data_IF_949011950160
#
_entry.id   IF_949011950160
#
_cell.length_a   1.000
_cell.length_b   1.000
_cell.length_c   1.000
_cell.angle_alpha   90.00
_cell.angle_beta   90.00
_cell.angle_gamma   90.00
#
_symmetry.space_group_name_H-M   'P 1'
#
loop_
_entity.id
_entity.type
_entity.pdbx_description
1 polymer ?
#
# COMPACT_ATOMS: atom_id res chain seq x y z
N UNK A 1 3.60 -25.89 -31.55
CA UNK A 1 3.78 -25.56 -31.45
C UNK A 1 3.41 -25.41 -31.47
N UNK A 2 3.62 -25.08 -31.00
CA UNK A 2 2.67 -25.27 -30.79
C UNK A 2 2.59 -24.74 -30.96
N UNK A 3 2.46 -25.02 -30.84
CA UNK A 3 1.96 -25.21 -31.20
C UNK A 3 1.44 -25.88 -31.46
N UNK A 4 1.77 -25.94 -32.19
CA UNK A 4 1.40 -26.46 -31.84
C UNK A 4 0.85 -26.83 -31.16
N UNK A 5 1.03 -27.09 -31.04
CA UNK A 5 1.00 -27.17 -30.10
C UNK A 5 0.25 -27.18 -30.07
N UNK A 6 -0.01 -26.72 -30.03
CA UNK A 6 -0.54 -26.02 -29.99
C UNK A 6 -0.61 -26.47 -29.87
N UNK A 7 -0.77 -26.10 -30.27
CA UNK A 7 -1.52 -26.42 -30.22
C UNK A 7 -1.84 -26.97 -30.39
N UNK A 8 -1.05 -27.06 -30.74
CA UNK A 8 -1.59 -27.68 -30.32
C UNK A 8 -2.35 -27.57 -30.07
N UNK A 9 -1.95 -27.25 -29.87
CA UNK A 9 -3.07 -27.67 -28.66
C UNK A 9 -3.63 -26.16 -28.51
N UNK A 10 -4.98 -25.73 -29.03
CA UNK A 10 -5.75 -24.60 -28.99
C UNK A 10 -6.70 -24.77 -27.37
N UNK A 11 -6.97 -26.07 -27.43
CA UNK A 11 -7.69 -26.27 -26.01
C UNK A 11 -6.77 -26.12 -25.08
N UNK A 12 -5.54 -26.48 -25.17
CA UNK A 12 -4.67 -26.01 -23.42
C UNK A 12 -4.33 -24.51 -23.74
N UNK A 13 -4.68 -23.53 -24.48
CA UNK A 13 -4.32 -22.21 -24.22
C UNK A 13 -5.72 -21.49 -24.02
N UNK A 14 -6.87 -22.67 -24.02
CA UNK A 14 -8.16 -21.53 -23.75
C UNK A 14 -8.16 -22.38 -22.35
N UNK A 15 -7.98 -23.12 -21.71
CA UNK A 15 -7.85 -22.97 -20.20
C UNK A 15 -6.72 -22.26 -19.80
N UNK A 16 -5.61 -22.13 -20.05
CA UNK A 16 -4.68 -21.57 -19.11
C UNK A 16 -5.36 -19.50 -19.03
N UNK A 17 -5.47 -19.06 -19.82
CA UNK A 17 -6.30 -17.83 -19.50
C UNK A 17 -7.15 -17.61 -18.69
N UNK A 18 -7.91 -19.04 -18.15
CA UNK A 18 -9.17 -18.62 -17.27
C UNK A 18 -8.19 -18.88 -16.11
N UNK A 19 -7.48 -19.79 -15.22
CA UNK A 19 -6.85 -20.03 -14.05
C UNK A 19 -6.54 -18.93 -13.53
N UNK A 20 -5.28 -18.52 -14.01
CA UNK A 20 -4.46 -17.45 -13.89
C UNK A 20 -5.20 -16.30 -12.71
N UNK A 21 -6.26 -15.53 -13.38
CA UNK A 21 -6.84 -14.28 -12.96
C UNK A 21 -7.46 -14.70 -11.64
N UNK A 22 -8.19 -16.28 -11.76
CA UNK A 22 -8.96 -16.30 -10.43
C UNK A 22 -8.02 -17.08 -8.96
N UNK A 23 -7.01 -17.70 -9.71
CA UNK A 23 -5.64 -18.07 -8.75
C UNK A 23 -5.17 -16.96 -7.74
N UNK A 24 -4.97 -15.82 -8.83
CA UNK A 24 -4.25 -14.48 -8.12
C UNK A 24 -5.68 -14.04 -7.01
N UNK A 25 -7.03 -14.04 -7.03
CA UNK A 25 -7.92 -13.62 -6.27
C UNK A 25 -7.56 -14.24 -5.00
N UNK A 26 -7.39 -15.86 -4.99
CA UNK A 26 -7.27 -16.68 -3.77
C UNK A 26 -5.26 -16.43 -2.98
N UNK A 27 -4.44 -15.90 -3.83
CA UNK A 27 -3.38 -15.59 -3.13
C UNK A 27 -3.71 -14.82 -1.62
N UNK A 28 -2.39 -15.28 -0.63
CA UNK A 28 -2.56 -14.37 0.42
C UNK A 28 -2.46 -13.07 0.34
N UNK A 29 -1.16 -12.52 -0.52
CA UNK A 29 -0.80 -11.34 -0.50
C UNK A 29 -2.09 -10.48 -1.55
N UNK A 30 -2.85 -10.59 -2.09
CA UNK A 30 -3.96 -10.06 -2.73
C UNK A 30 -5.18 -9.94 -1.46
N UNK A 31 -5.39 -11.02 -1.07
CA UNK A 31 -6.41 -10.96 0.10
C UNK A 31 -6.26 -9.87 1.45
N UNK A 32 -4.83 -10.38 1.75
CA UNK A 32 -4.25 -9.07 2.78
C UNK A 32 -4.54 -7.81 2.38
N UNK A 33 -4.02 -7.83 1.13
CA UNK A 33 -4.44 -5.74 0.35
C UNK A 33 -5.61 -5.63 0.33
N UNK A 34 -6.71 -6.65 0.39
CA UNK A 34 -7.96 -6.19 0.64
C UNK A 34 -8.44 -5.91 1.55
N UNK A 35 -8.01 -6.31 2.62
CA UNK A 35 -8.30 -6.44 4.03
C UNK A 35 -7.74 -5.30 4.53
N UNK A 36 -6.54 -4.86 4.18
CA UNK A 36 -6.05 -3.45 4.16
C UNK A 36 -6.99 -2.39 3.69
N UNK A 37 -7.26 -2.10 2.65
CA UNK A 37 -7.60 -1.40 1.50
C UNK A 37 -9.45 -1.09 2.76
N UNK A 38 -10.07 -2.21 3.07
CA UNK A 38 -10.97 -1.95 3.30
C UNK A 38 -10.91 -1.61 4.99
N UNK A 39 -9.79 -1.75 5.42
CA UNK A 39 -10.11 -1.09 6.73
C UNK A 39 -9.69 0.79 6.48
N UNK A 40 -8.60 0.79 5.71
CA UNK A 40 -8.61 2.50 5.28
C UNK A 40 -10.03 3.03 4.61
N UNK A 41 -10.91 1.83 3.97
CA UNK A 41 -12.02 2.62 3.69
C UNK A 41 -12.86 2.91 4.55
N UNK A 42 -12.67 2.18 5.78
CA UNK A 42 -13.61 2.72 6.88
C UNK A 42 -12.84 3.20 7.68
N UNK A 43 -12.04 3.43 7.92
CA UNK A 43 -11.56 4.95 8.51
C UNK A 43 -11.53 6.26 7.52
N UNK A 44 -11.37 6.40 6.30
CA UNK A 44 -12.23 7.62 5.70
C UNK A 44 -13.76 8.03 5.64
N UNK A 45 -14.25 6.47 5.96
CA UNK A 45 -15.63 6.83 6.37
C UNK A 45 -16.17 7.12 7.73
N UNK A 46 -15.31 7.71 8.78
CA UNK A 46 -15.55 8.07 9.75
C UNK A 46 -15.31 9.42 9.74
N UNK A 47 -16.22 10.17 11.17
CA UNK A 47 -16.02 11.75 11.33
C UNK A 47 -14.56 11.85 11.76
N UNK A 48 -13.90 11.01 12.65
CA UNK A 48 -12.56 11.46 12.75
C UNK A 48 -11.87 12.33 11.55
N UNK A 49 -11.67 11.46 10.34
CA UNK A 49 -10.86 12.17 9.13
C UNK A 49 -11.68 13.38 8.23
N UNK A 50 -11.60 14.44 8.31
CA UNK A 50 -12.15 15.36 7.75
C UNK A 50 -10.66 15.83 6.47
N UNK A 51 -10.99 14.61 5.71
CA UNK A 51 -10.03 15.22 4.61
C UNK A 51 -8.97 14.42 4.01
N UNK A 52 -8.98 13.22 4.02
CA UNK A 52 -8.59 12.17 3.42
C UNK A 52 -9.64 12.00 2.25
N UNK A 53 -8.84 12.46 0.77
CA UNK A 53 -9.37 12.57 -0.31
C UNK A 53 -8.48 11.51 -1.52
N UNK A 54 -8.76 11.19 -2.70
CA UNK A 54 -7.84 10.87 -3.69
C UNK A 54 -6.38 11.74 -4.17
N UNK A 55 -6.67 12.65 -3.52
CA UNK A 55 -5.81 14.13 -4.20
C UNK A 55 -4.75 14.04 -3.01
N UNK A 56 -4.79 13.77 -2.05
CA UNK A 56 -3.98 13.99 -0.68
C UNK A 56 -2.60 13.01 -1.38
N UNK A 57 -1.58 14.11 -1.11
CA UNK A 57 0.23 13.25 -1.24
C UNK A 57 0.46 12.33 -0.28
N UNK A 58 1.75 11.93 -0.94
CA UNK A 58 2.54 11.13 0.29
C UNK A 58 3.05 12.30 1.50
N UNK A 59 3.30 13.53 1.15
CA UNK A 59 3.94 14.42 2.31
C UNK A 59 3.01 14.71 2.99
N UNK A 60 1.71 14.62 3.16
CA UNK A 60 0.65 14.69 4.06
C UNK A 60 0.14 13.94 4.94
N UNK A 61 -0.02 12.68 4.20
CA UNK A 61 0.03 11.29 4.51
C UNK A 61 0.91 10.93 5.64
N UNK A 62 1.99 11.02 5.43
CA UNK A 62 2.96 10.41 6.82
C UNK A 62 3.67 11.97 7.00
N UNK A 63 4.07 13.05 6.87
CA UNK A 63 5.31 13.79 6.70
C UNK A 63 4.99 14.86 7.41
N UNK A 64 3.87 15.59 7.46
CA UNK A 64 2.93 16.82 8.22
C UNK A 64 2.84 16.40 10.10
N UNK A 65 3.00 17.46 10.78
CA UNK A 65 1.80 17.02 12.06
C UNK A 65 0.55 16.56 12.18
N UNK A 66 0.86 15.14 12.93
CA UNK A 66 -0.95 14.63 12.55
C UNK A 66 -1.24 14.20 11.55
N UNK A 67 -0.54 13.62 10.80
CA UNK A 67 -0.19 12.99 9.51
C UNK A 67 -1.46 11.93 9.65
N UNK A 68 -2.14 12.00 8.26
CA UNK A 68 -3.30 11.13 8.21
C UNK A 68 -2.71 9.57 8.21
N UNK A 69 -1.26 9.10 8.05
CA UNK A 69 -1.09 7.64 8.25
C UNK A 69 -0.85 7.66 9.93
N UNK A 70 -0.80 8.19 10.66
CA UNK A 70 -0.50 8.58 12.15
C UNK A 70 -1.75 8.53 12.43
N UNK A 71 -3.22 8.66 12.15
CA UNK A 71 -4.60 9.12 12.42
C UNK A 71 -4.94 7.77 11.98
N UNK A 72 -3.98 7.46 11.42
CA UNK A 72 -5.20 5.54 10.56
C UNK A 72 -4.70 4.68 11.69
N UNK A 73 -2.90 4.68 12.23
CA UNK A 73 -2.60 3.60 13.09
C UNK A 73 -3.35 3.85 14.15
N UNK A 74 -3.57 5.39 14.92
CA UNK A 74 -4.18 5.03 16.45
C UNK A 74 -4.93 4.47 16.43
N UNK A 75 -6.11 5.11 15.40
CA UNK A 75 -7.47 4.25 14.72
C UNK A 75 -7.67 3.21 15.48
N UNK A 76 -6.80 2.15 14.06
CA UNK A 76 -6.54 0.89 14.18
C UNK A 76 -6.22 0.46 15.68
N UNK A 77 -5.38 0.60 16.09
CA UNK A 77 -5.09 0.65 17.85
C UNK A 77 -6.36 0.55 18.70
N UNK A 78 -7.10 1.36 18.46
CA UNK A 78 -8.45 1.13 19.26
C UNK A 78 -9.46 0.44 18.90
N UNK A 79 -9.54 0.36 17.80
CA UNK A 79 -10.68 -0.55 17.06
C UNK A 79 -10.90 -1.91 17.32
N UNK A 80 -11.72 -2.23 17.89
CA UNK A 80 -12.52 -3.40 18.84
C UNK A 80 -12.55 -4.39 17.85
N UNK A 81 -11.85 -5.87 18.50
CA UNK A 81 -11.55 -6.77 17.47
C UNK A 81 -12.47 -7.17 16.96
N UNK A 82 -13.99 -7.16 16.93
CA UNK A 82 -15.60 -7.76 17.00
C UNK A 82 -15.84 -6.83 15.82
N UNK A 83 -15.27 -4.92 15.46
CA UNK A 83 -15.63 -3.94 14.38
C UNK A 83 -15.56 -4.54 13.45
N UNK A 84 -16.66 -4.59 12.70
CA UNK A 84 -16.69 -4.89 11.17
C UNK A 84 -16.38 -6.74 11.10
N UNK A 85 -16.95 -7.52 11.72
CA UNK A 85 -17.00 -8.80 11.95
C UNK A 85 -17.61 -9.37 11.17
N UNK A 86 -18.33 -8.91 10.68
CA UNK A 86 -19.75 -9.38 9.41
C UNK A 86 -18.78 -9.33 8.37
N UNK A 87 -18.64 -7.93 8.25
CA UNK A 87 -18.11 -7.65 6.66
C UNK A 87 -16.77 -8.21 6.21
N UNK A 88 -15.71 -8.33 7.32
CA UNK A 88 -14.48 -9.27 6.94
C UNK A 88 -14.47 -10.57 7.03
N UNK A 89 -15.58 -11.30 7.65
CA UNK A 89 -15.80 -12.44 7.80
C UNK A 89 -16.08 -12.45 5.72
N UNK A 90 -17.27 -12.13 5.57
CA UNK A 90 -17.68 -12.21 4.27
C UNK A 90 -16.54 -11.84 2.72
N UNK A 91 -15.38 -11.23 3.25
CA UNK A 91 -14.38 -10.50 2.63
C UNK A 91 -13.22 -11.68 2.43
N UNK A 92 -12.99 -12.27 3.88
CA UNK A 92 -12.27 -13.57 3.67
C UNK A 92 -12.76 -14.76 3.58
N UNK A 93 -13.60 -14.65 3.33
CA UNK A 93 -14.76 -16.20 2.89
C UNK A 93 -14.20 -16.96 1.56
N UNK A 94 -13.38 -18.26 1.87
CA UNK A 94 -13.27 -18.73 0.39
C UNK A 94 -12.13 -18.73 0.28
N UNK A 95 -11.34 -18.09 1.10
CA UNK A 95 -10.04 -17.42 0.78
C UNK A 95 -8.40 -18.38 1.63
N UNK A 96 -7.64 -18.29 1.32
CA UNK A 96 -6.55 -18.77 2.29
C UNK A 96 -6.39 -18.49 4.00
N UNK A 97 -6.60 -16.84 3.92
CA UNK A 97 -6.66 -16.53 4.81
C UNK A 97 -8.03 -16.36 6.20
N UNK A 98 -9.07 -17.46 5.44
CA UNK A 98 -10.38 -17.26 6.08
C UNK A 98 -10.51 -17.76 7.32
N UNK A 99 -9.65 -18.59 7.75
CA UNK A 99 -9.32 -19.31 9.24
C UNK A 99 -8.44 -18.49 10.21
N UNK A 100 -7.94 -17.16 10.02
CA UNK A 100 -7.38 -16.03 10.67
C UNK A 100 -8.45 -15.66 11.24
N UNK A 101 -8.09 -15.23 12.50
CA UNK A 101 -8.78 -14.11 13.61
C UNK A 101 -9.35 -12.68 13.05
N UNK A 102 -10.13 -12.17 13.40
CA UNK A 102 -10.21 -10.71 13.13
C UNK A 102 -9.08 -9.53 13.57
N UNK A 103 -8.84 -10.51 15.01
CA UNK A 103 -7.84 -9.71 16.01
C UNK A 103 -6.55 -9.66 15.36
N UNK A 104 -6.21 -11.25 14.42
CA UNK A 104 -4.84 -11.18 13.76
C UNK A 104 -5.10 -10.33 12.37
N UNK A 105 -6.28 -10.39 11.45
CA UNK A 105 -6.30 -9.38 10.43
C UNK A 105 -6.14 -7.83 10.92
N UNK A 106 -6.48 -7.36 11.83
CA UNK A 106 -6.48 -5.88 12.72
C UNK A 106 -5.12 -5.90 12.51
N UNK A 107 -4.57 -6.56 13.63
CA UNK A 107 -2.78 -6.17 13.70
C UNK A 107 -1.71 -6.71 12.92
N UNK A 108 -2.42 -7.37 11.54
CA UNK A 108 -1.57 -7.47 10.80
C UNK A 108 -1.63 -6.20 9.65
N UNK A 109 -2.34 -5.57 9.90
CA UNK A 109 -2.90 -3.85 9.27
C UNK A 109 -1.93 -3.28 9.66
N UNK A 110 -2.10 -3.16 10.77
CA UNK A 110 -1.94 -1.95 11.45
C UNK A 110 -0.03 -2.06 11.27
N UNK A 111 0.70 -3.20 11.12
CA UNK A 111 2.08 -3.77 10.97
C UNK A 111 2.42 -3.36 10.21
N UNK A 112 1.57 -3.44 8.95
CA UNK A 112 2.33 -3.66 7.53
C UNK A 112 1.93 -2.00 7.42
N UNK A 113 1.35 -1.28 8.05
CA UNK A 113 1.27 0.59 7.82
C UNK A 113 2.05 1.13 8.50
N UNK A 114 2.41 0.52 9.63
CA UNK A 114 3.95 1.13 10.50
C UNK A 114 5.02 0.21 9.91
N UNK A 115 5.07 -0.39 8.94
CA UNK A 115 6.65 -0.81 8.14
C UNK A 115 6.36 0.30 6.76
N UNK A 116 5.30 0.26 6.78
CA UNK A 116 5.19 1.53 5.06
C UNK A 116 5.52 2.81 5.85
N UNK A 117 5.04 2.92 6.92
CA UNK A 117 5.70 4.51 7.38
C UNK A 117 6.99 4.17 7.66
N UNK A 118 7.51 3.64 8.31
CA UNK A 118 8.74 3.29 8.33
C UNK A 118 9.69 3.74 6.78
N UNK A 119 9.29 2.39 6.23
CA UNK A 119 9.89 3.15 4.28
C UNK A 119 10.01 4.25 4.06
N UNK A 120 8.79 4.85 4.11
CA UNK A 120 8.42 6.31 3.90
C UNK A 120 9.33 6.98 4.47
N UNK A 121 10.05 7.13 6.10
CA UNK A 121 10.68 8.04 6.64
C UNK A 121 11.82 7.62 6.19
N UNK A 122 12.25 5.84 5.71
CA UNK A 122 13.88 6.21 5.36
C UNK A 122 14.08 6.36 4.02
N UNK A 123 13.11 6.49 2.89
CA UNK A 123 13.40 6.74 1.70
C UNK A 123 13.69 8.24 1.78
N UNK A 124 12.56 9.33 2.23
CA UNK A 124 12.88 10.79 2.43
C UNK A 124 14.37 10.93 3.05
N UNK A 125 14.83 10.63 4.38
CA UNK A 125 15.63 10.96 5.02
C UNK A 125 17.02 10.13 3.84
N UNK A 126 17.37 9.08 3.13
CA UNK A 126 17.64 8.78 2.31
C UNK A 126 18.27 9.82 0.99
N UNK A 127 17.30 10.18 0.79
CA UNK A 127 17.09 11.44 -0.36
C UNK A 127 17.76 13.09 0.17
N UNK A 128 17.19 13.01 1.25
CA UNK A 128 17.78 14.25 1.97
C UNK A 128 19.51 14.15 2.27
N UNK A 129 19.34 12.84 2.95
CA UNK A 129 21.20 12.91 2.68
C UNK A 129 21.64 13.16 1.52
N UNK A 130 21.35 12.47 0.88
CA UNK A 130 22.42 12.58 -1.12
C UNK A 130 21.90 14.18 -1.39
N UNK A 131 20.96 14.98 -0.98
CA UNK A 131 20.96 15.91 -1.57
C UNK A 131 21.83 17.00 -0.60
N UNK A 132 22.01 16.80 0.56
CA UNK A 132 22.84 17.16 1.42
C UNK A 132 24.83 17.17 0.74
N UNK A 133 24.65 15.92 0.32
CA UNK A 133 26.16 15.19 0.18
C UNK A 133 26.53 15.89 -0.98
N UNK A 134 25.59 15.51 -2.09
CA UNK A 134 25.48 16.72 -3.91
C UNK A 134 25.73 17.88 -3.34
N UNK A 135 24.93 18.38 -2.76
CA UNK A 135 24.77 19.78 -2.70
C UNK A 135 26.58 20.46 -2.00
N UNK A 136 27.09 19.46 -1.41
CA UNK A 136 28.05 20.10 -0.41
C UNK A 136 29.70 19.87 -1.41
N UNK A 137 29.00 18.83 -2.33
CA UNK A 137 30.13 18.55 -2.74
C UNK A 137 30.81 19.10 -4.47
N UNK A 138 29.00 19.10 -4.73
CA UNK A 138 29.00 19.68 -6.21
C UNK A 138 28.22 21.48 -6.38
N UNK A 139 28.06 21.48 -5.19
CA UNK A 139 27.18 22.74 -5.27
C UNK A 139 25.77 22.60 -5.59
N UNK A 140 24.97 23.71 -5.04
CA UNK A 140 23.32 23.80 -4.74
C UNK A 140 23.28 23.65 -6.65
N UNK A 141 23.33 24.26 -7.71
CA UNK A 141 23.01 24.38 -8.55
C UNK A 141 23.45 23.41 -9.93
N UNK A 142 24.47 22.13 -9.23
CA UNK A 142 24.86 21.32 -9.92
C UNK A 142 23.66 20.10 -10.28
N UNK A 143 23.74 19.48 -11.67
CA UNK A 143 22.68 18.46 -12.36
C UNK A 143 22.44 17.30 -11.30
N UNK A 144 23.61 17.33 -10.38
CA UNK A 144 23.20 16.28 -9.62
C UNK A 144 22.35 16.43 -8.31
N UNK A 145 22.46 17.38 -7.69
CA UNK A 145 21.83 18.11 -6.67
C UNK A 145 20.48 18.28 -7.09
N UNK A 146 20.41 18.68 -7.95
CA UNK A 146 18.78 18.76 -8.70
C UNK A 146 18.10 17.88 -8.92
N UNK A 147 18.72 16.57 -9.47
CA UNK A 147 18.18 15.49 -9.77
C UNK A 147 18.02 14.73 -8.66
N UNK A 148 18.50 14.83 -7.34
CA UNK A 148 18.34 14.05 -5.77
C UNK A 148 17.33 15.33 -5.62
N UNK A 149 17.12 16.53 -5.88
CA UNK A 149 16.03 17.04 -4.99
C UNK A 149 14.74 16.84 -5.89
N UNK A 150 14.96 16.70 -7.36
CA UNK A 150 13.66 16.42 -8.02
C UNK A 150 13.21 15.09 -7.28
N UNK A 151 13.56 13.84 -7.62
CA UNK A 151 13.39 12.50 -6.73
C UNK A 151 12.88 12.93 -5.53
N UNK A 152 13.23 13.82 -4.70
CA UNK A 152 12.36 14.01 -3.70
C UNK A 152 10.95 14.63 -3.46
N UNK A 153 10.98 15.96 -4.53
CA UNK A 153 9.73 16.28 -4.88
C UNK A 153 8.70 15.21 -5.52
N UNK A 154 9.14 14.41 -6.29
CA UNK A 154 8.59 13.49 -6.70
C UNK A 154 7.89 13.04 -6.09
N UNK A 155 8.53 12.24 -4.83
CA UNK A 155 8.08 11.18 -3.98
C UNK A 155 6.74 12.16 -2.65
N UNK A 156 7.54 13.12 -2.59
CA UNK A 156 6.41 14.00 -1.95
C UNK A 156 5.38 14.64 -2.28
N UNK A 157 5.15 14.35 -3.64
CA UNK A 157 4.35 14.99 -4.69
C UNK A 157 3.20 13.58 -5.01
N UNK A 158 3.69 12.69 -5.20
CA UNK A 158 2.76 11.48 -5.49
C UNK A 158 1.56 11.09 -4.64
N UNK A 159 0.76 10.65 -5.28
CA UNK A 159 -0.85 10.67 -4.63
C UNK A 159 -0.61 9.67 -3.36
N UNK A 160 -1.18 9.62 -2.44
CA UNK A 160 -1.05 9.01 -1.08
C UNK A 160 -1.43 7.18 -1.41
N UNK A 161 -2.73 7.23 -2.15
CA UNK A 161 -3.29 5.80 -2.47
C UNK A 161 -2.59 5.06 -3.18
N UNK A 162 -1.96 6.00 -4.39
CA UNK A 162 -1.51 5.23 -5.64
C UNK A 162 0.12 5.23 -4.73
N UNK A 163 0.63 5.51 -3.99
CA UNK A 163 1.55 5.33 -3.07
C UNK A 163 1.34 4.23 -2.18
N UNK A 164 0.38 3.60 -1.67
CA UNK A 164 0.03 2.83 -0.77
C UNK A 164 -0.13 1.71 -1.44
N UNK A 165 -0.85 1.54 -2.95
CA UNK A 165 -1.40 0.18 -3.60
C UNK A 165 -0.12 -0.15 -4.10
N UNK A 166 1.34 0.35 -3.98
CA UNK A 166 2.34 -0.50 -4.35
C UNK A 166 3.66 -0.52 -3.17
N UNK A 167 3.25 -0.68 -2.39
CA UNK A 167 3.87 -0.58 -0.66
C UNK A 167 2.97 -1.86 -0.74
#
# INVERSE_FOLDING_TARGET
PVGMSAMQSPQWALHHPIAPPFLSFHSNSVVQRHVHAFFLGKFVQTDAILGLNVKDRVFTFFFIDDAIGFQFQHWLSQLHVLAYNNELERLVRKTPIEQKTHAYLLNQTLTTFQQITDKAFNRKNALEVKIAELTKEFGEQSPAAKAAQYQLDQLLNTNAIGYLAEE
#
